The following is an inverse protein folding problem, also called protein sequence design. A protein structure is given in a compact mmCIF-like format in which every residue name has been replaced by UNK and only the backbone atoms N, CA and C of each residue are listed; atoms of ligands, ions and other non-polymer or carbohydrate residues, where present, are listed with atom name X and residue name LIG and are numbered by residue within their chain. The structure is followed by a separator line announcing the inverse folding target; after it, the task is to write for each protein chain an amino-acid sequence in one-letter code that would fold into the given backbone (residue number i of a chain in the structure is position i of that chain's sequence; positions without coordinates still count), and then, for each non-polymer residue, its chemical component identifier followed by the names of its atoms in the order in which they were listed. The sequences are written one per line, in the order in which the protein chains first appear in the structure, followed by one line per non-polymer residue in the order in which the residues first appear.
data_IF_742086564552
#
_entry.id   IF_742086564552
#
_cell.length_a   1.000
_cell.length_b   1.000
_cell.length_c   1.000
_cell.angle_alpha   90.00
_cell.angle_beta   90.00
_cell.angle_gamma   90.00
#
_symmetry.space_group_name_H-M   'P 1'
#
loop_
_entity.id
_entity.type
_entity.pdbx_description
1 polymer ?
#
# COMPACT_ATOMS: atom_id res chain seq x y z
N UNK A 1 -36.18 1.00 37.27
CA UNK A 1 -34.78 0.35 37.15
C UNK A 1 -35.14 -1.01 36.29
N UNK A 2 -35.12 -1.63 35.25
CA UNK A 2 -34.87 -2.48 34.61
C UNK A 2 -34.40 -2.00 32.90
N UNK A 3 -33.43 -1.30 32.47
CA UNK A 3 -32.88 -1.63 31.25
C UNK A 3 -32.69 -2.66 30.92
N UNK A 4 -33.17 -3.58 30.69
CA UNK A 4 -32.57 -5.14 30.16
C UNK A 4 -32.17 -5.13 28.69
N UNK A 5 -30.79 -4.95 28.68
CA UNK A 5 -29.99 -4.62 27.27
C UNK A 5 -30.31 -6.08 26.72
N UNK A 6 -31.30 -5.54 25.89
CA UNK A 6 -32.31 -6.87 24.94
C UNK A 6 -30.66 -7.06 23.96
N UNK A 7 -30.61 -8.80 24.10
CA UNK A 7 -29.80 -9.63 23.62
C UNK A 7 -29.34 -8.97 22.13
N UNK A 8 -27.77 -8.60 21.97
CA UNK A 8 -27.36 -8.39 20.71
C UNK A 8 -27.78 -8.29 19.45
N UNK A 9 -27.98 -10.45 19.57
CA UNK A 9 -28.50 -11.16 18.79
C UNK A 9 -29.81 -10.83 18.16
N UNK A 10 -30.94 -9.94 19.15
CA UNK A 10 -32.40 -9.89 18.13
C UNK A 10 -32.58 -8.78 17.44
N UNK A 11 -31.86 -8.66 15.82
CA UNK A 11 -32.08 -7.65 14.96
C UNK A 11 -33.19 -7.99 14.50
N UNK A 12 -33.77 -7.20 13.12
CA UNK A 12 -34.61 -7.28 12.49
C UNK A 12 -34.20 -7.48 10.99
N UNK A 13 -34.91 -7.86 9.97
CA UNK A 13 -34.16 -8.14 8.85
C UNK A 13 -33.93 -6.45 8.50
N UNK A 14 -34.86 -5.49 8.35
CA UNK A 14 -34.22 -4.20 7.90
C UNK A 14 -33.22 -3.96 8.47
N UNK A 15 -32.65 -4.02 9.41
CA UNK A 15 -31.50 -4.01 10.69
C UNK A 15 -30.16 -4.82 9.69
N UNK A 16 -30.42 -5.84 9.74
CA UNK A 16 -29.67 -6.87 9.00
C UNK A 16 -29.07 -6.36 7.43
N UNK A 17 -30.65 -5.81 6.71
CA UNK A 17 -30.30 -5.43 5.36
C UNK A 17 -29.32 -4.22 5.65
N UNK A 18 -29.22 -3.68 6.75
CA UNK A 18 -28.88 -2.27 6.68
C UNK A 18 -27.33 -1.81 7.26
N UNK A 19 -27.23 -3.23 8.07
CA UNK A 19 -25.81 -3.32 8.52
C UNK A 19 -24.80 -4.36 7.00
N UNK A 20 -25.77 -5.03 6.49
CA UNK A 20 -25.05 -5.81 5.30
C UNK A 20 -24.39 -4.95 4.48
N UNK A 21 -25.71 -3.66 3.80
CA UNK A 21 -25.10 -3.11 2.60
C UNK A 21 -23.70 -2.50 2.98
N UNK A 22 -23.24 -2.46 4.78
CA UNK A 22 -22.34 -1.53 4.69
C UNK A 22 -21.04 -2.39 5.00
N UNK A 23 -20.90 -3.79 5.07
CA UNK A 23 -20.51 -4.78 5.45
C UNK A 23 -19.52 -4.92 6.40
N UNK A 24 -20.91 -4.54 7.51
CA UNK A 24 -20.67 -4.14 9.11
C UNK A 24 -21.62 -5.25 9.98
N UNK A 25 -21.09 -6.26 10.95
CA UNK A 25 -21.89 -6.85 11.57
C UNK A 25 -23.17 -6.26 12.39
N UNK A 26 -24.59 -6.42 12.15
CA UNK A 26 -25.57 -5.69 13.27
C UNK A 26 -25.04 -6.35 14.22
N UNK A 27 -25.17 -7.25 15.07
CA UNK A 27 -24.44 -7.53 16.47
C UNK A 27 -23.79 -6.79 17.08
N UNK A 28 -22.43 -6.00 16.41
CA UNK A 28 -21.77 -5.14 16.52
C UNK A 28 -22.22 -3.85 16.92
N UNK A 29 -22.98 -3.32 15.45
CA UNK A 29 -23.49 -2.20 15.73
C UNK A 29 -24.14 -1.90 17.02
N UNK A 30 -24.81 -2.92 16.58
CA UNK A 30 -25.94 -3.05 18.45
C UNK A 30 -25.58 -2.86 19.91
N UNK A 31 -24.41 -3.86 19.92
CA UNK A 31 -23.98 -3.52 21.30
C UNK A 31 -23.07 -2.53 21.89
N UNK A 32 -22.62 -2.12 20.34
CA UNK A 32 -21.59 -1.04 20.64
C UNK A 32 -22.75 0.19 21.10
N UNK A 33 -23.67 0.36 20.60
CA UNK A 33 -24.48 1.19 20.69
C UNK A 33 -24.96 1.92 22.21
N UNK A 34 -25.24 -0.06 22.43
CA UNK A 34 -26.28 -0.39 23.96
C UNK A 34 -25.02 -0.32 25.26
N UNK A 35 -23.92 -0.80 24.63
CA UNK A 35 -22.63 -0.27 25.79
C UNK A 35 -22.62 1.28 25.78
N UNK A 36 -22.43 2.47 25.00
CA UNK A 36 -22.45 3.29 25.15
C UNK A 36 -23.61 4.22 25.56
N UNK A 37 -25.19 3.37 25.52
CA UNK A 37 -26.24 3.95 26.39
C UNK A 37 -25.63 3.42 27.91
N UNK A 38 -25.40 2.35 28.06
CA UNK A 38 -25.43 1.75 29.15
C UNK A 38 -24.41 2.43 30.41
N UNK A 39 -23.42 2.49 29.96
CA UNK A 39 -22.46 2.88 30.65
C UNK A 39 -22.37 4.83 30.84
N UNK A 40 -23.57 5.19 30.13
CA UNK A 40 -23.81 7.29 30.26
C UNK A 40 -24.36 7.10 31.04
N UNK A 41 -25.21 8.23 31.84
CA UNK A 41 -25.79 8.73 32.46
C UNK A 41 -26.44 10.10 32.29
N UNK A 42 -25.44 11.02 31.15
CA UNK A 42 -25.80 12.15 30.83
C UNK A 42 -26.29 12.20 29.49
N UNK A 43 -26.80 13.40 28.87
CA UNK A 43 -26.19 13.50 27.54
C UNK A 43 -25.05 13.91 26.69
N UNK A 44 -24.23 14.69 27.83
CA UNK A 44 -22.45 14.59 27.62
C UNK A 44 -22.11 13.50 27.96
N UNK A 45 -21.82 12.86 28.48
CA UNK A 45 -21.65 11.28 28.66
C UNK A 45 -21.69 10.50 27.57
N UNK A 46 -23.13 10.66 26.86
CA UNK A 46 -23.64 9.71 25.48
C UNK A 46 -22.85 10.17 24.36
N UNK A 47 -22.89 11.41 24.60
CA UNK A 47 -22.04 12.05 23.19
C UNK A 47 -20.53 11.57 23.36
N UNK A 48 -19.93 11.68 24.45
CA UNK A 48 -18.44 11.16 24.58
C UNK A 48 -18.23 9.66 24.41
N UNK A 49 -19.18 9.16 25.12
CA UNK A 49 -19.36 7.33 24.62
C UNK A 49 -19.44 7.04 23.64
N UNK A 50 -20.31 7.99 22.51
CA UNK A 50 -20.58 7.28 21.18
C UNK A 50 -18.99 8.05 20.31
N UNK A 51 -18.71 8.58 20.38
CA UNK A 51 -17.78 9.83 19.95
C UNK A 51 -16.13 8.66 19.56
N UNK A 52 -16.11 8.02 20.86
CA UNK A 52 -15.05 6.88 21.10
C UNK A 52 -15.12 5.95 20.46
N UNK A 53 -16.25 5.74 20.42
CA UNK A 53 -16.56 4.21 19.41
C UNK A 53 -17.14 4.51 17.86
N UNK A 54 -16.66 5.96 17.46
CA UNK A 54 -16.69 6.14 16.05
C UNK A 54 -18.66 6.69 15.72
N UNK A 55 -18.86 7.05 16.54
CA UNK A 55 -20.42 7.76 15.96
C UNK A 55 -20.63 8.81 16.66
N UNK A 56 -21.48 9.65 15.69
CA UNK A 56 -22.09 11.08 16.49
C UNK A 56 -23.18 11.18 16.51
N UNK A 57 -23.63 11.78 17.60
CA UNK A 57 -25.13 12.13 17.98
C UNK A 57 -25.74 13.41 16.50
N UNK A 58 -26.88 13.09 16.52
CA UNK A 58 -27.50 14.10 15.12
C UNK A 58 -28.92 13.96 15.55
N UNK A 59 -29.43 14.79 15.43
CA UNK A 59 -31.31 15.24 15.18
C UNK A 59 -31.56 14.71 13.89
N UNK A 60 -32.52 13.75 13.33
CA UNK A 60 -33.41 12.85 12.52
C UNK A 60 -34.30 13.96 11.98
N UNK A 61 -34.98 13.26 10.52
CA UNK A 61 -35.93 14.65 10.22
C UNK A 61 -37.29 14.40 11.03
N UNK A 62 -37.82 13.77 11.74
CA UNK A 62 -38.80 13.33 12.14
C UNK A 62 -39.01 13.33 13.72
N UNK A 63 -38.19 14.28 14.50
CA UNK A 63 -37.79 14.80 15.66
C UNK A 63 -37.76 13.22 16.09
N UNK A 64 -36.53 12.69 15.82
CA UNK A 64 -35.68 11.45 16.41
C UNK A 64 -34.14 11.64 16.70
N UNK A 65 -33.94 11.05 17.62
CA UNK A 65 -32.31 10.92 17.90
C UNK A 65 -31.65 9.99 16.72
N UNK A 66 -30.92 10.15 16.37
CA UNK A 66 -30.08 9.18 15.60
C UNK A 66 -28.34 8.93 15.53
N UNK A 67 -27.84 8.15 15.86
CA UNK A 67 -26.03 8.22 15.60
C UNK A 67 -26.06 7.82 14.50
N UNK A 68 -24.52 8.72 13.71
CA UNK A 68 -24.01 8.54 12.36
C UNK A 68 -22.66 8.01 12.73
N UNK A 69 -22.19 7.02 11.88
CA UNK A 69 -20.76 6.55 11.47
C UNK A 69 -20.14 7.46 10.79
N UNK A 70 -18.88 7.01 11.12
CA UNK A 70 -17.85 7.92 10.29
C UNK A 70 -18.37 7.65 8.64
N UNK A 71 -18.73 6.61 8.33
CA UNK A 71 -19.56 7.39 6.80
C UNK A 71 -20.73 7.89 6.32
N UNK A 72 -21.10 8.64 7.44
CA UNK A 72 -22.73 8.99 7.29
C UNK A 72 -23.75 8.15 7.60
N UNK A 73 -24.00 7.20 8.08
CA UNK A 73 -24.41 6.29 8.44
C UNK A 73 -25.70 6.44 9.17
N UNK A 74 -27.10 6.61 8.56
CA UNK A 74 -28.19 6.68 9.38
C UNK A 74 -28.85 5.79 10.96
N UNK A 75 -28.12 5.83 11.84
CA UNK A 75 -28.75 4.94 13.22
C UNK A 75 -30.05 5.45 14.15
N UNK A 76 -30.72 4.90 13.75
CA UNK A 76 -32.35 5.66 14.32
C UNK A 76 -31.76 4.64 16.01
N UNK A 77 -31.54 5.80 17.19
CA UNK A 77 -31.19 5.22 18.19
C UNK A 77 -32.14 3.96 18.90
N UNK A 78 -33.36 4.81 19.44
CA UNK A 78 -34.24 3.98 19.77
C UNK A 78 -34.35 2.71 19.74
N UNK A 79 -34.40 2.22 17.99
CA UNK A 79 -34.16 1.21 17.72
C UNK A 79 -33.38 0.03 17.80
N UNK A 80 -32.25 0.59 17.52
CA UNK A 80 -30.62 0.16 17.68
C UNK A 80 -30.83 -0.28 19.18
N UNK A 81 -30.69 0.82 19.95
CA UNK A 81 -30.18 0.46 21.48
C UNK A 81 -31.47 -0.56 21.89
N UNK A 82 -32.72 -0.40 21.96
CA UNK A 82 -33.96 -1.28 21.75
C UNK A 82 -34.50 -0.63 23.25
N UNK A 83 -34.81 1.16 23.31
CA UNK A 83 -35.08 1.72 24.81
C UNK A 83 -36.34 2.00 23.79
N UNK A 84 -37.44 2.42 24.56
CA UNK A 84 -38.71 3.50 23.84
C UNK A 84 -38.05 4.84 23.56
N UNK A 85 -38.72 5.66 22.87
CA UNK A 85 -38.31 7.04 22.37
C UNK A 85 -38.68 7.40 23.66
N UNK A 86 -39.68 7.49 24.69
CA UNK A 86 -39.82 8.49 25.68
C UNK A 86 -38.77 8.34 26.58
N UNK A 87 -37.97 7.51 26.64
CA UNK A 87 -36.96 7.21 27.87
C UNK A 87 -35.49 7.92 26.95
N UNK A 88 -35.41 7.81 26.05
CA UNK A 88 -34.18 8.32 25.33
C UNK A 88 -34.68 9.91 25.49
N UNK A 89 -35.59 10.72 25.06
CA UNK A 89 -36.37 11.78 25.07
C UNK A 89 -36.08 12.32 26.52
N UNK A 90 -36.18 11.58 27.71
CA UNK A 90 -36.49 12.44 29.22
C UNK A 90 -34.75 12.25 29.67
N UNK A 91 -33.78 11.49 28.54
CA UNK A 91 -32.21 11.17 29.38
C UNK A 91 -31.71 12.45 28.17
N UNK A 92 -31.64 12.76 27.10
CA UNK A 92 -31.06 13.50 26.11
C UNK A 92 -31.61 14.64 25.85
N UNK A 93 -33.10 15.01 26.50
CA UNK A 93 -33.35 16.43 26.44
C UNK A 93 -33.86 16.54 25.22
N UNK A 94 -33.99 17.84 24.89
CA UNK A 94 -34.65 18.21 23.41
C UNK A 94 -33.61 18.02 22.55
N UNK A 95 -33.96 18.32 21.12
CA UNK A 95 -33.35 17.25 19.83
C UNK A 95 -33.28 17.97 19.25
N UNK A 96 -33.77 19.34 19.42
CA UNK A 96 -33.38 20.82 18.85
C UNK A 96 -31.57 21.17 19.21
N UNK A 97 -31.45 21.11 20.01
CA UNK A 97 -30.15 21.44 20.73
C UNK A 97 -29.01 20.59 19.94
N UNK A 98 -29.36 19.38 18.79
CA UNK A 98 -28.30 18.72 18.11
C UNK A 98 -28.53 19.27 16.71
N UNK A 99 -26.74 19.29 16.03
CA UNK A 99 -26.91 19.53 14.76
C UNK A 99 -27.89 18.43 14.18
N UNK A 100 -28.09 18.98 12.83
CA UNK A 100 -28.56 17.98 11.85
C UNK A 100 -27.61 16.61 11.26
N UNK A 101 -28.72 15.80 10.71
CA UNK A 101 -28.04 14.94 10.07
C UNK A 101 -26.25 15.58 9.15
N UNK A 102 -27.27 16.26 8.25
CA UNK A 102 -26.65 17.01 7.17
C UNK A 102 -25.10 17.75 7.74
N UNK A 103 -25.05 18.44 8.85
CA UNK A 103 -24.81 18.89 9.62
C UNK A 103 -23.52 18.18 10.22
N UNK A 104 -23.97 17.34 10.92
CA UNK A 104 -23.07 16.29 11.57
C UNK A 104 -22.52 15.73 10.19
N UNK A 105 -23.06 14.96 8.91
CA UNK A 105 -21.88 14.50 7.95
C UNK A 105 -21.34 16.03 7.53
N UNK A 106 -20.77 16.58 6.95
CA UNK A 106 -20.28 17.79 7.09
C UNK A 106 -18.88 17.87 7.81
N UNK A 107 -19.15 17.94 9.26
CA UNK A 107 -18.70 17.63 10.31
C UNK A 107 -17.59 16.88 10.21
N UNK A 108 -18.07 15.41 9.98
CA UNK A 108 -17.35 14.33 9.90
C UNK A 108 -16.24 13.72 8.88
N UNK A 109 -16.90 14.65 7.77
CA UNK A 109 -16.64 14.74 6.46
C UNK A 109 -14.99 15.32 6.69
N UNK A 110 -15.01 16.71 7.03
CA UNK A 110 -13.79 17.97 7.24
C UNK A 110 -12.98 17.56 8.11
N UNK A 111 -12.98 16.71 9.16
CA UNK A 111 -12.38 15.99 10.69
C UNK A 111 -11.68 14.77 9.65
N UNK A 112 -11.71 14.12 8.63
CA UNK A 112 -11.53 13.04 7.75
C UNK A 112 -10.70 12.91 7.03
N UNK A 113 -11.32 14.21 6.88
CA UNK A 113 -10.32 14.78 4.95
C UNK A 113 -9.29 15.30 5.68
N UNK A 114 -8.87 16.03 7.00
CA UNK A 114 -7.60 16.73 7.66
C UNK A 114 -6.69 15.69 8.26
N UNK A 115 -7.23 14.54 8.91
CA UNK A 115 -6.83 13.07 9.20
C UNK A 115 -6.06 12.44 7.99
N UNK A 116 -6.85 12.31 6.70
CA UNK A 116 -6.21 11.99 5.23
C UNK A 116 -4.96 12.51 5.02
N UNK A 117 -5.55 14.15 5.33
CA UNK A 117 -4.12 14.92 4.27
C UNK A 117 -2.64 15.07 5.33
N UNK A 118 -2.87 14.53 6.75
CA UNK A 118 -1.91 13.85 7.56
C UNK A 118 -1.36 13.11 6.87
N UNK A 119 -1.74 12.00 7.14
CA UNK A 119 -1.58 10.14 6.78
C UNK A 119 -0.84 10.31 5.18
N UNK A 120 -1.64 11.26 4.33
CA UNK A 120 -0.79 11.86 2.60
C UNK A 120 0.76 11.97 3.18
N UNK A 121 0.51 13.19 4.18
CA UNK A 121 1.87 13.63 4.43
C UNK A 121 3.03 12.67 5.35
N UNK A 122 2.61 11.79 5.91
CA UNK A 122 3.10 10.89 6.39
C UNK A 122 3.86 9.65 5.16
N UNK A 123 2.74 9.44 4.64
CA UNK A 123 3.21 8.35 3.80
C UNK A 123 4.35 9.10 2.62
N UNK A 124 4.41 10.21 2.22
CA UNK A 124 5.11 10.74 1.38
C UNK A 124 6.92 10.87 2.45
N UNK A 125 6.92 11.41 3.64
CA UNK A 125 7.43 11.39 4.51
C UNK A 125 8.32 9.84 4.95
N UNK A 126 7.92 8.63 4.85
CA UNK A 126 8.32 7.25 4.45
C UNK A 126 8.45 6.72 3.52
N UNK A 127 8.38 6.96 2.00
CA UNK A 127 9.02 6.58 1.05
C UNK A 127 10.10 7.39 0.60
N UNK A 128 10.67 8.86 0.91
CA UNK A 128 11.50 9.47 0.78
C UNK A 128 12.79 8.64 1.40
N UNK A 129 12.91 8.34 2.71
CA UNK A 129 14.23 7.63 3.03
C UNK A 129 13.89 6.25 2.15
N UNK A 130 13.16 5.31 2.11
CA UNK A 130 13.54 4.29 1.34
C UNK A 130 14.01 4.14 0.39
N UNK A 131 13.13 5.04 -0.79
CA UNK A 131 13.51 5.23 -2.00
C UNK A 131 15.21 5.42 -2.33
N UNK A 132 15.75 6.80 -1.09
CA UNK A 132 16.95 7.01 -1.30
C UNK A 132 18.02 5.61 -1.00
N UNK A 133 17.60 5.10 0.21
CA UNK A 133 18.66 3.67 0.60
C UNK A 133 18.50 3.28 -0.71
N UNK A 134 16.95 2.74 -1.88
CA UNK A 134 17.78 1.68 -3.27
C UNK A 134 18.36 2.00 -3.98
N UNK A 135 17.95 4.08 -4.11
CA UNK A 135 18.97 4.36 -5.26
C UNK A 135 20.57 4.41 -4.49
N UNK A 136 20.62 4.51 -3.32
CA UNK A 136 22.42 4.34 -2.56
C UNK A 136 22.76 2.88 -2.57
N UNK A 137 21.32 2.18 -2.83
CA UNK A 137 22.04 0.10 -3.34
C UNK A 137 22.29 0.19 -4.67
N UNK A 138 21.28 1.01 -5.49
CA UNK A 138 22.26 0.72 -6.96
C UNK A 138 22.99 1.46 -7.44
N UNK A 139 23.54 2.62 -6.96
CA UNK A 139 24.91 3.07 -7.12
C UNK A 139 25.61 2.17 -6.83
N UNK A 140 25.75 2.15 -5.40
CA UNK A 140 26.64 1.01 -5.00
C UNK A 140 27.25 -0.25 -5.41
N UNK A 141 26.25 -0.74 -6.47
CA UNK A 141 26.22 -2.02 -6.89
C UNK A 141 26.94 -1.46 -8.26
N UNK A 142 26.14 -0.77 -8.61
CA UNK A 142 26.69 -0.23 -10.52
C UNK A 142 28.43 0.10 -10.27
N UNK A 143 29.19 0.80 -8.98
CA UNK A 143 30.16 0.73 -8.71
C UNK A 143 31.11 -0.43 -8.69
N UNK A 144 30.30 -1.59 -8.06
CA UNK A 144 31.28 -3.11 -7.69
C UNK A 144 30.61 -3.62 -9.20
N UNK A 145 30.22 -3.52 -10.02
CA UNK A 145 30.12 -3.98 -10.86
C UNK A 145 30.97 -3.85 -11.76
N UNK A 146 30.93 -2.57 -11.96
CA UNK A 146 32.31 -1.74 -12.84
C UNK A 146 33.58 -2.43 -12.45
N UNK A 147 34.02 -2.14 -11.60
CA UNK A 147 35.18 -2.69 -11.03
C UNK A 147 35.77 -3.93 -11.39
N UNK A 148 34.78 -4.71 -11.13
CA UNK A 148 34.83 -6.53 -11.08
C UNK A 148 34.76 -6.62 -12.84
N UNK A 149 34.34 -5.53 -13.33
CA UNK A 149 34.56 -6.04 -14.92
C UNK A 149 35.70 -5.44 -15.72
N UNK A 150 35.76 -4.32 -14.93
CA UNK A 150 37.32 -4.24 -15.38
C UNK A 150 38.59 -4.72 -15.00
N UNK A 151 38.20 -5.55 -13.78
CA UNK A 151 39.42 -6.32 -13.11
C UNK A 151 39.40 -7.98 -14.12
N UNK A 152 38.22 -8.55 -14.24
CA UNK A 152 38.17 -9.65 -15.08
C UNK A 152 39.16 -9.15 -16.70
N UNK A 153 38.60 -8.52 -17.32
CA UNK A 153 38.88 -7.61 -18.85
C UNK A 153 40.69 -7.55 -18.55
N UNK A 154 40.81 -7.18 -17.50
CA UNK A 154 42.03 -6.86 -17.74
C UNK A 154 43.18 -8.37 -17.25
N UNK A 155 42.21 -9.35 -16.19
CA UNK A 155 43.28 -10.40 -16.16
C UNK A 155 43.12 -11.19 -17.07
N UNK A 156 41.77 -11.11 -18.17
CA UNK A 156 41.86 -12.13 -19.58
C UNK A 156 42.57 -11.70 -21.04
N UNK A 157 42.75 -10.14 -20.46
CA UNK A 157 43.93 -9.64 -21.55
C UNK A 157 45.66 -9.34 -21.46
N UNK A 158 46.10 -10.00 -20.05
CA UNK A 158 46.90 -10.27 -19.62
C UNK A 158 46.98 -12.13 -20.06
N UNK A 159 46.32 -12.86 -19.34
CA UNK A 159 46.41 -13.63 -19.58
C UNK A 159 46.16 -14.45 -21.32
N UNK A 160 45.59 -13.63 -22.24
CA UNK A 160 45.83 -14.04 -23.59
C UNK A 160 47.30 -13.48 -24.34
N UNK A 161 47.89 -12.32 -23.73
CA UNK A 161 48.70 -12.04 -24.43
C UNK A 161 50.08 -13.20 -23.73
N UNK A 162 50.03 -13.73 -22.60
CA UNK A 162 50.97 -15.07 -22.12
C UNK A 162 50.97 -16.30 -22.77
N UNK A 163 49.14 -16.51 -22.95
CA UNK A 163 49.29 -17.88 -23.71
C UNK A 163 49.75 -17.25 -25.10
N UNK A 164 49.24 -16.45 -26.13
CA UNK A 164 50.06 -16.29 -27.26
C UNK A 164 51.49 -16.23 -27.17
N UNK A 165 52.20 -15.74 -26.29
CA UNK A 165 53.62 -15.84 -26.61
C UNK A 165 53.83 -17.40 -26.03
N UNK A 166 53.66 -17.86 -24.99
CA UNK A 166 53.47 -19.50 -24.94
C UNK A 166 53.17 -20.44 -26.44
N UNK A 167 52.18 -20.04 -27.15
CA UNK A 167 51.66 -20.45 -28.44
C UNK A 167 52.95 -20.42 -29.22
N UNK A 168 53.64 -18.95 -29.51
CA UNK A 168 54.27 -18.56 -30.41
C UNK A 168 55.91 -19.11 -30.18
N UNK A 169 55.95 -19.49 -29.10
CA UNK A 169 57.47 -20.03 -28.66
C UNK A 169 57.53 -21.51 -28.98
N UNK A 170 56.21 -21.94 -29.54
CA UNK A 170 56.81 -23.02 -29.52
C UNK A 170 56.89 -23.52 -31.20
N UNK A 171 56.86 -22.48 -32.09
CA UNK A 171 57.23 -22.07 -33.23
C UNK A 171 58.82 -22.17 -32.92
N UNK A 172 59.91 -23.24 -34.22
CA UNK A 172 61.33 -22.25 -34.05
C UNK A 172 61.63 -21.41 -35.16
N UNK A 173 62.41 -20.63 -34.93
CA UNK A 173 62.91 -20.04 -35.72
C UNK A 173 64.23 -20.53 -36.90
N UNK A 174 64.30 -19.49 -37.88
CA UNK A 174 65.28 -19.70 -38.77
C UNK A 174 65.25 -21.14 -39.16
N UNK A 175 66.21 -21.28 -40.23
CA UNK A 175 66.37 -22.57 -40.52
C UNK A 175 65.60 -23.55 -40.50
N UNK A 176 65.54 -24.34 -38.99
CA UNK A 176 64.99 -25.32 -38.10
C UNK A 176 63.16 -25.42 -38.36
N UNK A 177 62.90 -24.02 -38.38
CA UNK A 177 61.56 -23.61 -38.55
C UNK A 177 61.07 -24.23 -40.36
N UNK A 178 61.78 -23.82 -40.86
CA UNK A 178 61.89 -24.60 -42.25
C UNK A 178 61.46 -25.80 -42.56
N UNK A 179 62.72 -26.75 -42.33
CA UNK A 179 62.74 -28.20 -41.58
C UNK A 179 61.64 -28.47 -41.24
N UNK A 180 60.91 -27.95 -40.11
CA UNK A 180 59.53 -28.58 -39.42
C UNK A 180 58.75 -28.05 -40.16
N UNK A 181 58.41 -27.30 -41.21
CA UNK A 181 57.71 -27.23 -42.38
C UNK A 181 57.79 -28.17 -43.45
N UNK A 182 58.96 -28.33 -44.07
CA UNK A 182 59.26 -29.27 -44.92
C UNK A 182 58.82 -31.33 -44.12
N UNK A 183 58.71 -31.01 -42.82
CA UNK A 183 57.96 -32.22 -42.30
C UNK A 183 56.94 -32.22 -41.96
N UNK A 184 56.41 -31.50 -41.67
CA UNK A 184 54.88 -31.39 -41.64
C UNK A 184 54.90 -31.13 -39.85
N UNK A 185 55.75 -30.56 -39.36
CA UNK A 185 55.42 -30.97 -37.74
C UNK A 185 55.08 -29.22 -37.71
N UNK A 186 55.11 -28.40 -38.32
CA UNK A 186 54.75 -27.18 -38.29
C UNK A 186 52.84 -27.24 -37.98
N UNK A 187 52.86 -27.83 -38.90
CA UNK A 187 51.07 -27.73 -39.49
C UNK A 187 50.67 -28.95 -38.32
N UNK A 188 51.44 -29.29 -37.33
CA UNK A 188 50.76 -30.03 -36.23
C UNK A 188 50.33 -29.28 -34.98
N UNK A 189 51.65 -28.43 -34.91
CA UNK A 189 52.15 -27.56 -33.83
C UNK A 189 51.00 -26.25 -34.03
N UNK A 190 50.67 -26.14 -35.52
CA UNK A 190 49.48 -25.22 -36.07
C UNK A 190 47.99 -25.79 -35.23
N UNK A 191 47.81 -26.76 -35.86
CA UNK A 191 46.71 -27.53 -35.24
C UNK A 191 46.12 -27.62 -33.91
N UNK A 192 47.36 -27.43 -33.04
CA UNK A 192 47.45 -27.85 -31.42
C UNK A 192 47.07 -26.36 -31.13
N UNK A 193 47.97 -25.35 -31.44
CA UNK A 193 47.73 -24.13 -31.15
C UNK A 193 46.51 -24.01 -31.07
N UNK A 194 46.03 -23.99 -32.66
CA UNK A 194 44.39 -23.43 -32.59
C UNK A 194 43.21 -24.43 -31.70
N UNK A 195 43.48 -25.51 -31.40
CA UNK A 195 42.68 -26.15 -30.78
C UNK A 195 42.88 -25.75 -28.90
N UNK A 196 43.94 -25.32 -28.79
CA UNK A 196 44.18 -24.53 -27.11
C UNK A 196 43.65 -23.62 -27.15
N UNK A 197 43.28 -22.56 -28.32
CA UNK A 197 43.14 -21.10 -28.64
C UNK A 197 41.72 -20.92 -28.52
N UNK A 198 41.04 -21.94 -29.23
CA UNK A 198 39.48 -22.25 -29.49
C UNK A 198 39.09 -22.37 -27.59
N UNK A 199 39.34 -23.22 -27.16
CA UNK A 199 39.62 -24.01 -25.67
C UNK A 199 40.23 -22.73 -25.11
N UNK A 200 40.53 -22.01 -24.90
CA UNK A 200 40.94 -20.80 -23.83
C UNK A 200 39.78 -19.33 -24.18
N UNK A 201 39.59 -19.71 -25.22
CA UNK A 201 38.44 -18.43 -25.89
C UNK A 201 37.25 -18.82 -25.52
N UNK A 202 36.56 -20.62 -25.37
CA UNK A 202 35.43 -20.68 -24.87
C UNK A 202 35.50 -20.71 -23.71
N UNK A 203 36.32 -21.05 -22.69
CA UNK A 203 36.69 -20.86 -21.14
C UNK A 203 36.49 -18.99 -20.65
N UNK A 204 37.03 -18.17 -21.30
CA UNK A 204 37.27 -17.15 -21.38
C UNK A 204 35.73 -16.71 -21.54
N UNK A 205 34.94 -16.99 -21.84
CA UNK A 205 33.60 -16.43 -22.78
C UNK A 205 32.46 -16.91 -21.71
N UNK A 206 32.82 -18.19 -21.00
CA UNK A 206 31.91 -18.93 -20.33
C UNK A 206 32.12 -17.92 -18.53
N UNK A 207 33.56 -17.49 -18.58
CA UNK A 207 33.59 -16.46 -17.25
C UNK A 207 33.27 -15.04 -17.47
N UNK A 208 32.97 -14.70 -18.57
CA UNK A 208 32.34 -13.74 -18.77
C UNK A 208 30.85 -13.88 -18.45
N UNK A 209 30.30 -14.59 -19.25
CA UNK A 209 29.01 -15.35 -19.25
C UNK A 209 28.42 -15.10 -17.64
N UNK A 210 28.95 -16.23 -16.94
CA UNK A 210 29.31 -16.13 -15.25
C UNK A 210 29.14 -15.07 -14.62
N UNK A 211 29.79 -14.17 -15.17
CA UNK A 211 29.90 -12.87 -14.17
C UNK A 211 28.54 -11.55 -14.93
N UNK A 212 28.19 -11.82 -15.98
CA UNK A 212 26.94 -11.40 -16.37
C UNK A 212 26.05 -12.04 -15.86
N UNK A 213 25.78 -13.09 -16.01
CA UNK A 213 24.46 -13.98 -14.84
C UNK A 213 24.14 -13.53 -13.48
N UNK A 214 25.59 -13.80 -12.46
CA UNK A 214 25.61 -13.01 -11.27
C UNK A 214 24.94 -11.41 -11.21
N UNK A 215 25.65 -10.41 -12.32
CA UNK A 215 25.47 -9.09 -11.85
C UNK A 215 23.62 -9.14 -12.45
N UNK A 216 22.87 -9.74 -13.29
CA UNK A 216 21.79 -9.76 -13.81
C UNK A 216 20.97 -10.44 -12.44
N UNK A 217 21.59 -11.48 -11.97
CA UNK A 217 20.73 -11.89 -10.40
C UNK A 217 20.60 -10.46 -9.08
N UNK A 218 21.83 -10.07 -9.13
CA UNK A 218 21.76 -9.17 -7.99
C UNK A 218 21.04 -7.94 -8.62
N UNK A 219 20.96 -7.56 -10.06
CA UNK A 219 19.88 -6.53 -10.44
C UNK A 219 19.01 -6.75 -10.66
N UNK A 220 18.34 -7.79 -10.82
CA UNK A 220 16.68 -8.40 -10.81
C UNK A 220 16.29 -8.06 -9.12
N UNK A 221 17.30 -8.62 -8.23
CA UNK A 221 16.65 -8.34 -6.55
C UNK A 221 16.27 -6.93 -6.62
N UNK A 222 17.26 -6.08 -6.72
CA UNK A 222 16.68 -4.22 -6.79
C UNK A 222 15.73 -3.99 -7.45
N UNK A 223 15.14 -4.27 -9.10
CA UNK A 223 14.26 -3.81 -9.16
C UNK A 223 12.79 -4.88 -8.78
N UNK A 224 12.93 -5.92 -8.36
CA UNK A 224 11.61 -6.56 -7.92
C UNK A 224 11.39 -5.49 -6.49
N UNK A 225 12.58 -5.30 -5.89
CA UNK A 225 12.22 -4.69 -4.03
C UNK A 225 11.55 -2.82 -4.73
N UNK A 226 12.09 -2.29 -5.71
CA UNK A 226 11.49 -1.03 -6.38
C UNK A 226 10.15 -1.14 -7.02
N UNK A 227 9.81 -2.40 -7.14
CA UNK A 227 8.66 -2.60 -7.87
C UNK A 227 7.48 -3.04 -7.08
N UNK A 228 8.18 -3.82 -5.95
CA UNK A 228 6.98 -3.80 -4.46
C UNK A 228 6.77 -2.49 -3.80
N UNK A 229 8.13 -1.91 -3.39
CA UNK A 229 7.70 -0.18 -2.74
C UNK A 229 6.66 0.08 -3.69
N UNK A 230 6.94 0.20 -4.86
CA UNK A 230 6.18 1.45 -6.11
C UNK A 230 4.58 0.88 -5.44
N UNK A 231 3.92 -0.32 -5.61
CA UNK A 231 3.39 -1.58 -5.72
C UNK A 231 2.66 -0.85 -4.19
N UNK A 232 3.56 -0.84 -3.50
CA UNK A 232 3.14 -0.72 -1.90
C UNK A 232 2.13 0.74 -1.78
N UNK A 233 3.04 1.84 -2.05
CA UNK A 233 2.29 3.16 -2.12
C UNK A 233 1.57 3.45 -3.00
N UNK A 234 1.70 2.58 -4.58
CA UNK A 234 0.31 3.24 -5.74
C UNK A 234 -0.62 2.23 -5.24
N UNK A 235 -0.83 1.41 -4.09
CA UNK A 235 -1.99 0.80 -3.04
C UNK A 235 -2.66 1.91 -2.02
N UNK A 236 -1.50 2.15 -1.69
CA UNK A 236 -1.68 3.11 0.24
C UNK A 236 -2.29 4.11 -0.73
N UNK A 237 -2.02 5.07 -1.58
CA UNK A 237 -2.21 6.43 -2.31
C UNK A 237 -3.94 5.87 -3.09
N UNK A 238 -4.05 5.38 -3.62
CA UNK A 238 -5.62 4.94 -3.93
C UNK A 238 -6.54 4.49 -3.02
N UNK A 239 -6.27 4.03 -1.62
CA UNK A 239 -6.92 4.43 -0.25
C UNK A 239 -7.52 5.67 -0.34
N UNK A 240 -6.66 6.34 0.04
CA UNK A 240 -6.25 7.41 0.89
C UNK A 240 -7.55 8.26 -0.34
N UNK A 241 -7.25 8.70 -1.52
CA UNK A 241 -7.64 9.13 -2.64
C UNK A 241 -9.30 8.84 -2.99
N UNK A 242 -9.51 7.26 -2.81
CA UNK A 242 -11.13 6.68 -2.76
C UNK A 242 -11.67 7.03 -1.42
N UNK A 243 -11.10 7.48 -0.25
CA UNK A 243 -11.33 7.64 0.97
C UNK A 243 -11.73 9.35 0.91
N UNK A 244 -11.16 10.06 0.65
CA UNK A 244 -11.12 11.51 -0.22
C UNK A 244 -12.19 11.79 -0.55
N UNK A 245 -12.20 10.77 -2.10
CA UNK A 245 -13.74 10.85 -2.50
C UNK A 245 -14.46 10.80 -1.91
N UNK A 246 -14.69 9.84 -0.87
CA UNK A 246 -16.03 9.26 -0.02
C UNK A 246 -16.51 10.32 0.53
N UNK A 247 -15.69 11.14 1.11
CA UNK A 247 -16.17 12.11 2.29
C UNK A 247 -16.16 13.52 1.65
N UNK A 248 -15.76 13.56 0.11
CA UNK A 248 -15.88 14.76 -0.27
C UNK A 248 -17.42 14.50 -1.07
N UNK A 249 -17.59 13.24 -1.37
CA UNK A 249 -19.41 13.05 -1.72
C UNK A 249 -19.98 13.10 -0.32
N UNK A 250 -19.99 13.06 0.55
CA UNK A 250 -20.55 12.77 1.69
C UNK A 250 -20.93 14.47 1.80
N UNK A 251 -19.85 15.51 2.28
CA UNK A 251 -19.92 16.97 2.63
C UNK A 251 -20.94 17.38 1.15
N UNK A 252 -20.52 17.02 -0.06
CA UNK A 252 -21.78 17.84 -0.83
C UNK A 252 -23.00 17.44 -0.72
N UNK A 253 -23.50 15.88 0.16
CA UNK A 253 -25.04 15.75 0.41
C UNK A 253 -25.70 16.83 0.90
N UNK A 254 -24.65 17.78 2.07
CA UNK A 254 -25.37 18.68 2.90
C UNK A 254 -26.08 19.60 1.79
N UNK A 255 -25.51 19.95 0.99
CA UNK A 255 -26.48 21.26 -0.14
C UNK A 255 -27.72 20.49 -0.89
N UNK A 256 -27.52 19.39 -1.43
CA UNK A 256 -28.81 18.53 -1.48
C UNK A 256 -29.85 18.23 -0.80
N UNK A 257 -29.62 18.03 0.43
CA UNK A 257 -30.57 17.43 1.80
C UNK A 257 -31.17 18.84 2.06
N UNK A 258 -30.29 20.07 2.09
CA UNK A 258 -30.67 21.45 2.74
C UNK A 258 -31.97 21.80 1.75
N UNK A 259 -31.69 21.84 0.19
CA UNK A 259 -32.51 21.84 -0.82
C UNK A 259 -33.75 21.72 -0.48
N UNK A 260 -33.69 20.06 -0.61
CA UNK A 260 -35.03 19.36 -0.68
C UNK A 260 -36.00 19.58 0.86
N UNK A 261 -35.31 19.61 1.86
CA UNK A 261 -35.58 20.14 2.89
C UNK A 261 -36.49 21.86 3.25
N UNK A 262 -36.01 22.57 2.17
CA UNK A 262 -36.32 23.72 2.37
C UNK A 262 -37.57 23.92 0.97
N UNK A 263 -37.44 23.09 -0.31
CA UNK A 263 -38.95 22.62 -0.76
C UNK A 263 -39.95 21.93 -0.12
N UNK A 264 -40.01 20.94 0.89
CA UNK A 264 -40.08 20.24 1.60
C UNK A 264 -41.15 21.05 2.33
N UNK A 265 -40.52 22.24 2.53
CA UNK A 265 -41.17 23.16 4.12
C UNK A 265 -42.63 23.91 3.37
N UNK A 266 -41.62 24.05 1.73
CA UNK A 266 -42.61 25.17 0.71
C UNK A 266 -44.15 24.45 0.35
N UNK A 267 -43.99 22.99 0.75
CA UNK A 267 -45.34 22.75 -0.40
C UNK A 267 -45.91 22.44 0.97
N UNK A 268 -45.96 22.23 2.07
CA UNK A 268 -47.00 22.25 3.21
C UNK A 268 -47.11 23.76 3.76
#
# INVERSE_FOLDING_TARGET
AQSEARDPRNFSLAEWQQAKRQGKDPRAIKAVLQDAWAISDTKASFIHALEERGYRLAKGDRSSFVALDMHGEVYALPKWIGVRTKIVRQRLGDEDDLPDVATTKATIAEEMQDALQRHKGQLLSDLQPRNSRLHKQRRAMVHRHRATRQKLIETIERRKWQEARIRQSRFRSGLKGLWDWARGEAKRIQQRNEAEAKACALRDRKELDALVFAQLAERRQLVDMRAALAREFASRRRNIHDDIRAYDAMHRSRGSESQHRKNRRLVR
#
